data_IF_512597590552
#
_entry.id   IF_512597590552
#
_cell.length_a   1.000
_cell.length_b   1.000
_cell.length_c   1.000
_cell.angle_alpha   90.00
_cell.angle_beta   90.00
_cell.angle_gamma   90.00
#
_symmetry.space_group_name_H-M   'P 1'
#
loop_
_entity.id
_entity.type
_entity.pdbx_description
1 polymer ?
#
# COMPACT_ATOMS: atom_id res chain seq x y z
N UNK A 1 -16.95 -12.12 -5.40
CA UNK A 1 -17.68 -11.74 -4.59
C UNK A 1 -16.76 -11.02 -3.64
N UNK A 2 -17.26 -9.49 -3.46
CA UNK A 2 -16.70 -8.70 -2.47
C UNK A 2 -16.07 -9.24 -1.30
N UNK A 3 -16.03 -10.38 -0.76
CA UNK A 3 -15.51 -10.92 0.49
C UNK A 3 -14.42 -11.35 0.38
N UNK A 4 -13.96 -11.45 -1.01
CA UNK A 4 -12.83 -12.63 -1.42
C UNK A 4 -12.14 -11.15 -2.13
N UNK A 5 -12.26 -10.23 -2.04
CA UNK A 5 -11.38 -8.61 -2.76
C UNK A 5 -10.36 -8.95 -1.32
N UNK A 6 -8.92 -8.45 -2.64
CA UNK A 6 -8.39 -7.62 -1.59
C UNK A 6 -7.51 -6.26 -1.91
N UNK A 7 -7.58 -5.27 -0.99
CA UNK A 7 -6.83 -3.96 -0.95
C UNK A 7 -5.35 -3.89 -1.32
N UNK A 8 -4.83 -3.31 -2.56
CA UNK A 8 -3.87 -3.25 -2.32
C UNK A 8 -3.82 -1.78 -2.27
N UNK A 9 -2.15 -1.77 -0.97
CA UNK A 9 -2.69 -0.63 -0.55
C UNK A 9 -1.10 -0.54 -0.55
N UNK A 10 -0.03 1.00 -0.95
CA UNK A 10 1.49 1.48 -0.33
C UNK A 10 1.07 3.13 0.18
N UNK A 11 1.73 3.52 0.81
CA UNK A 11 1.50 4.59 1.47
C UNK A 11 3.30 5.04 0.97
N UNK A 12 3.46 6.72 1.24
CA UNK A 12 4.41 7.70 1.21
C UNK A 12 4.69 7.72 2.42
N UNK A 13 5.36 7.90 3.65
CA UNK A 13 5.62 8.94 4.70
C UNK A 13 6.78 9.89 4.40
N UNK A 14 6.61 10.36 5.67
CA UNK A 14 7.67 11.47 6.02
C UNK A 14 9.03 11.00 6.63
N UNK A 15 8.97 9.52 6.74
CA UNK A 15 9.75 8.69 7.57
C UNK A 15 9.51 7.27 8.53
N UNK A 16 9.48 6.20 9.12
CA UNK A 16 9.36 5.40 8.97
C UNK A 16 8.90 5.15 10.89
N UNK A 17 8.62 6.16 11.97
CA UNK A 17 8.48 6.26 12.80
C UNK A 17 6.58 6.52 12.81
N UNK A 18 5.66 6.40 13.36
CA UNK A 18 4.80 6.75 13.10
C UNK A 18 3.92 7.75 14.30
N UNK A 19 4.90 7.85 15.20
CA UNK A 19 5.15 8.68 16.38
C UNK A 19 5.58 9.66 15.99
N UNK A 20 6.44 10.00 14.77
CA UNK A 20 7.08 11.30 14.91
C UNK A 20 6.80 11.48 13.12
N UNK A 21 6.49 10.87 12.35
CA UNK A 21 5.98 11.35 11.18
C UNK A 21 4.64 10.99 10.71
N UNK A 22 4.37 11.27 9.27
CA UNK A 22 3.08 11.48 9.23
C UNK A 22 2.97 10.84 7.51
N UNK A 23 2.05 10.21 7.28
CA UNK A 23 1.92 10.06 5.78
C UNK A 23 1.38 10.98 4.54
N UNK A 24 2.03 11.08 3.98
CA UNK A 24 1.96 12.37 2.93
C UNK A 24 1.79 12.01 1.50
N UNK A 25 1.51 10.77 1.35
CA UNK A 25 0.53 9.73 0.05
C UNK A 25 0.02 8.60 0.44
N UNK A 26 -1.12 8.24 0.07
CA UNK A 26 -1.51 7.44 0.33
C UNK A 26 -2.24 6.74 -1.51
N UNK A 27 -1.86 5.72 -1.74
CA UNK A 27 -2.59 4.67 -3.14
C UNK A 27 -3.21 3.45 -2.32
N UNK A 28 -4.50 3.23 -3.19
CA UNK A 28 -4.86 2.14 -3.27
C UNK A 28 -5.87 1.82 -4.01
N UNK A 29 -6.07 0.29 -4.61
CA UNK A 29 -6.56 -0.38 -5.04
C UNK A 29 -7.34 -1.54 -5.10
N UNK A 30 -8.27 -2.25 -5.66
CA UNK A 30 -8.83 -3.28 -5.05
C UNK A 30 -8.74 -4.30 -6.41
N UNK A 31 -8.16 -5.58 -5.76
CA UNK A 31 -8.14 -7.08 -6.65
C UNK A 31 -9.03 -7.74 -6.51
N UNK A 32 -9.87 -8.85 -7.59
CA UNK A 32 -10.52 -9.71 -6.95
C UNK A 32 -9.80 -11.11 -6.69
N UNK A 33 -10.34 -12.06 -6.13
CA UNK A 33 -9.49 -12.94 -5.37
C UNK A 33 -8.63 -13.58 -6.57
N UNK A 34 -8.61 -13.93 -7.51
CA UNK A 34 -7.70 -13.92 -9.20
C UNK A 34 -6.31 -12.91 -8.90
N UNK A 35 -6.37 -12.05 -8.43
CA UNK A 35 -6.24 -10.81 -8.34
C UNK A 35 -5.80 -9.60 -9.51
N UNK A 36 -7.24 -9.77 -10.15
CA UNK A 36 -7.59 -9.07 -11.26
C UNK A 36 -8.26 -7.75 -10.83
N UNK A 37 -7.60 -6.16 -11.18
CA UNK A 37 -8.10 -5.33 -10.65
C UNK A 37 -9.48 -4.82 -11.16
N UNK A 38 -10.05 -4.55 -10.09
CA UNK A 38 -11.90 -3.95 -10.18
C UNK A 38 -11.44 -3.06 -10.74
N UNK A 39 -12.30 -2.25 -11.75
CA UNK A 39 -12.15 -1.58 -12.78
C UNK A 39 -13.21 -0.11 -11.71
N UNK A 40 -12.60 0.81 -12.17
CA UNK A 40 -13.24 2.31 -10.81
C UNK A 40 -12.38 2.14 -10.00
N UNK A 41 -12.13 0.95 -9.14
CA UNK A 41 -11.30 0.73 -7.33
C UNK A 41 -10.02 1.04 -7.27
N UNK A 42 -9.73 2.16 -7.49
CA UNK A 42 -8.11 2.76 -7.89
C UNK A 42 -8.16 4.43 -7.53
N UNK A 43 -7.57 4.57 -5.89
CA UNK A 43 -6.92 6.10 -5.80
C UNK A 43 -5.45 6.43 -5.69
N UNK A 44 -5.44 7.39 -5.59
CA UNK A 44 -3.79 8.28 -5.26
C UNK A 44 -3.78 9.29 -4.72
N UNK A 45 -3.69 10.31 -3.60
CA UNK A 45 -3.93 11.45 -3.08
C UNK A 45 -2.79 11.74 -2.52
N UNK A 46 -2.12 12.75 -2.75
CA UNK A 46 -1.09 13.45 -2.01
C UNK A 46 -2.24 13.74 -0.56
N UNK A 47 -1.47 13.56 0.33
CA UNK A 47 -2.09 13.95 2.19
C UNK A 47 -0.82 15.32 2.59
N UNK A 48 -1.40 16.09 3.21
CA UNK A 48 -1.06 17.67 3.48
C UNK A 48 -1.25 17.02 5.31
N UNK A 49 0.02 17.09 5.76
CA UNK A 49 0.04 16.50 7.42
C UNK A 49 -0.48 17.53 8.02
N UNK A 50 -1.15 17.23 9.36
CA UNK A 50 -1.59 18.08 10.16
C UNK A 50 -0.49 19.13 10.80
N UNK A 51 0.47 18.79 10.76
CA UNK A 51 1.63 19.47 10.95
C UNK A 51 2.87 19.48 9.77
N UNK A 52 2.69 20.50 9.13
CA UNK A 52 3.39 20.55 7.98
C UNK A 52 5.00 20.53 8.21
N UNK A 53 5.63 21.08 8.98
CA UNK A 53 6.78 21.34 9.80
C UNK A 53 7.47 19.51 9.68
N UNK A 54 6.95 18.54 9.45
CA UNK A 54 7.72 17.18 9.12
C UNK A 54 8.53 17.24 7.47
N UNK A 55 7.69 17.98 7.06
CA UNK A 55 8.26 18.20 5.56
C UNK A 55 9.56 18.53 5.33
N UNK A 56 10.31 19.49 6.23
CA UNK A 56 11.07 20.02 6.22
C UNK A 56 12.32 19.03 7.79
N UNK A 57 11.58 18.19 8.04
CA UNK A 57 12.71 17.46 9.57
C UNK A 57 12.55 15.71 8.81
N UNK A 58 12.35 15.75 7.51
CA UNK A 58 12.63 14.50 6.77
C UNK A 58 14.37 14.65 6.28
N UNK A 59 14.61 13.09 6.98
CA UNK A 59 16.07 12.67 6.47
C UNK A 59 16.00 12.97 5.17
N UNK A 60 17.46 12.87 4.79
CA UNK A 60 17.84 12.99 3.31
C UNK A 60 17.58 12.33 2.09
N UNK A 61 17.22 10.92 3.10
CA UNK A 61 16.87 10.35 1.97
C UNK A 61 15.40 10.21 1.44
N UNK A 62 14.63 10.72 2.55
CA UNK A 62 13.34 10.99 2.23
C UNK A 62 13.16 11.74 1.52
N UNK A 63 14.13 13.06 1.83
CA UNK A 63 13.52 14.42 1.14
C UNK A 63 14.03 14.46 -0.36
N UNK A 64 15.29 13.77 -0.79
CA UNK A 64 15.72 13.69 -2.21
C UNK A 64 14.68 12.33 -2.78
N UNK A 65 14.02 11.32 -2.06
CA UNK A 65 13.29 10.69 -2.73
C UNK A 65 11.74 11.20 -3.51
N UNK A 66 11.60 11.98 -2.56
CA UNK A 66 10.22 12.64 -2.56
C UNK A 66 10.38 14.12 -3.42
N UNK A 67 11.33 14.39 -3.07
CA UNK A 67 11.83 15.76 -4.37
C UNK A 67 11.67 15.54 -5.87
N UNK A 68 12.33 13.82 -5.81
CA UNK A 68 12.32 13.53 -7.14
C UNK A 68 11.39 13.15 -7.94
N UNK A 69 10.66 12.08 -6.86
CA UNK A 69 9.15 12.00 -7.62
C UNK A 69 7.95 13.29 -7.40
N UNK A 70 8.50 14.06 -7.20
CA UNK A 70 7.36 15.57 -6.51
C UNK A 70 6.34 15.37 -6.24
N UNK A 71 7.02 14.63 -5.03
CA UNK A 71 5.54 14.60 -4.43
C UNK A 71 5.40 15.37 -3.12
N UNK A 72 6.44 16.62 -3.17
CA UNK A 72 6.79 17.50 -2.30
C UNK A 72 5.85 18.63 -2.63
N UNK A 73 5.92 18.62 -3.76
CA UNK A 73 5.08 19.69 -5.02
C UNK A 73 3.79 19.31 -4.31
N UNK A 74 3.40 18.05 -4.98
CA UNK A 74 2.18 17.81 -4.85
C UNK A 74 1.56 17.78 -3.67
N UNK A 75 1.74 17.45 -2.54
CA UNK A 75 1.47 17.42 -1.41
C UNK A 75 1.16 19.01 -0.91
N UNK A 76 2.25 20.30 -1.11
CA UNK A 76 2.28 21.43 -1.21
C UNK A 76 0.90 22.33 -1.88
N UNK A 77 0.84 21.92 -3.16
CA UNK A 77 -0.02 22.51 -3.84
C UNK A 77 -1.53 21.82 -3.83
N UNK A 78 -1.47 20.36 -3.48
CA UNK A 78 -2.67 19.83 -3.91
C UNK A 78 -3.13 19.07 -2.78
N UNK A 79 -2.31 18.86 -1.45
CA UNK A 79 -2.16 18.07 -0.59
C UNK A 79 -3.85 17.74 -0.05
N UNK A 80 -4.35 16.71 0.29
CA UNK A 80 -5.95 16.93 0.58
C UNK A 80 -5.46 16.78 2.19
N UNK A 81 -6.00 16.95 3.26
CA UNK A 81 -5.97 17.13 5.01
C UNK A 81 -6.01 15.43 4.77
N UNK A 82 -5.18 14.64 6.02
CA UNK A 82 -5.23 13.23 6.51
C UNK A 82 -6.89 12.83 6.49
N UNK A 83 -7.12 13.79 7.14
CA UNK A 83 -8.95 13.30 7.45
C UNK A 83 -9.80 13.13 5.86
N UNK A 84 -9.84 13.67 4.98
CA UNK A 84 -10.00 13.94 3.42
C UNK A 84 -9.79 12.88 2.80
N UNK A 85 -8.11 11.95 3.45
CA UNK A 85 -7.76 10.87 2.71
C UNK A 85 -8.10 10.11 3.20
N UNK A 86 -8.86 9.44 4.26
CA UNK A 86 -9.26 8.54 5.46
C UNK A 86 -10.70 8.41 4.46
N UNK A 87 -11.93 9.86 4.39
CA UNK A 87 -12.82 9.72 3.61
C UNK A 87 -13.09 9.23 2.34
N UNK A 88 -11.87 9.28 2.16
CA UNK A 88 -11.58 9.43 0.06
C UNK A 88 -11.62 7.30 0.28
N UNK A 89 -10.89 6.97 0.90
CA UNK A 89 -10.26 5.62 1.07
C UNK A 89 -11.46 4.74 1.65
N UNK A 90 -12.92 5.31 2.33
CA UNK A 90 -13.48 4.98 3.55
C UNK A 90 -14.92 5.01 1.92
N UNK A 91 -14.84 5.94 1.07
CA UNK A 91 -15.65 5.55 -0.02
C UNK A 91 -15.48 4.63 -0.81
N UNK A 92 -14.27 4.25 -1.26
CA UNK A 92 -14.04 3.43 -2.07
C UNK A 92 -14.15 1.95 -1.46
N UNK A 93 -13.53 1.83 -0.01
CA UNK A 93 -13.74 0.38 0.52
C UNK A 93 -15.46 -0.04 0.67
N UNK A 94 -16.14 1.05 1.10
CA UNK A 94 -17.62 0.65 1.30
C UNK A 94 -18.36 0.16 0.25
N UNK A 95 -17.38 1.38 -1.13
CA UNK A 95 -18.22 0.74 -2.65
C UNK A 95 -17.41 -0.46 -2.97
N UNK A 96 -16.44 -1.31 -3.10
CA UNK A 96 -15.80 -2.22 -3.43
C UNK A 96 -16.06 -3.22 -2.41
N UNK A 97 -15.62 -3.37 -1.32
CA UNK A 97 -15.20 -4.17 -0.28
C UNK A 97 -16.23 -4.58 0.38
N UNK A 98 -16.03 -5.70 1.39
CA UNK A 98 -17.19 -5.84 2.83
C UNK A 98 -16.40 -5.77 3.91
N UNK A 99 -17.00 -5.40 5.25
CA UNK A 99 -16.03 -5.03 6.70
C UNK A 99 -15.34 -6.26 6.28
N UNK A 100 -13.86 -6.20 7.60
CA UNK A 100 -12.47 -7.31 7.41
C UNK A 100 -11.96 -7.90 6.27
N UNK A 101 -11.86 -6.70 5.25
CA UNK A 101 -11.03 -6.60 3.67
C UNK A 101 -9.65 -6.92 4.59
N UNK A 102 -8.57 -7.41 3.92
CA UNK A 102 -7.46 -7.69 4.04
C UNK A 102 -6.71 -6.79 3.21
N UNK A 103 -5.57 -5.96 3.45
CA UNK A 103 -4.89 -5.22 3.17
C UNK A 103 -3.58 -6.23 2.45
N UNK A 104 -2.86 -5.51 1.04
CA UNK A 104 -1.86 -6.29 0.71
C UNK A 104 -0.65 -5.32 0.23
N UNK A 105 0.59 -5.52 0.14
CA UNK A 105 1.32 -4.84 -0.16
C UNK A 105 2.82 -4.96 0.39
N UNK A 106 3.60 -4.41 -0.29
CA UNK A 106 5.45 -5.08 0.14
C UNK A 106 5.81 -4.81 1.77
N UNK A 107 5.95 -5.27 2.44
CA UNK A 107 6.46 -4.42 3.82
C UNK A 107 5.48 -3.50 4.64
N UNK A 108 4.10 -4.10 4.01
CA UNK A 108 3.00 -3.64 4.13
C UNK A 108 2.74 -3.28 5.90
N UNK A 109 3.64 -4.24 6.47
CA UNK A 109 3.45 -4.12 8.41
C UNK A 109 3.74 -2.69 8.78
N UNK A 110 4.12 -1.93 7.86
CA UNK A 110 4.82 -0.80 7.83
C UNK A 110 3.51 0.32 8.12
N UNK A 111 3.05 0.13 6.55
CA UNK A 111 2.27 1.59 5.96
C UNK A 111 0.79 1.27 7.63
N UNK A 112 0.83 -0.77 7.47
CA UNK A 112 -0.85 -0.66 8.83
C UNK A 112 -0.49 -0.02 9.79
N UNK A 113 0.69 0.34 10.41
CA UNK A 113 1.17 0.58 11.33
C UNK A 113 0.39 2.85 11.93
N UNK A 114 0.95 3.42 10.30
CA UNK A 114 0.57 4.36 9.92
C UNK A 114 -0.94 4.52 10.05
N UNK A 115 -2.12 3.60 9.07
CA UNK A 115 -3.24 3.53 8.78
C UNK A 115 -3.80 3.10 10.34
N UNK A 116 -3.49 2.38 10.98
CA UNK A 116 -3.96 2.17 12.53
C UNK A 116 -4.07 4.16 13.38
N UNK A 117 -2.86 4.45 13.21
CA UNK A 117 -2.30 5.40 13.88
C UNK A 117 -3.58 6.84 13.42
N UNK A 118 -3.25 6.58 12.34
CA UNK A 118 -4.13 7.82 11.60
C UNK A 118 -4.99 8.09 10.33
N UNK A 119 -5.61 6.59 10.12
CA UNK A 119 -7.03 6.62 9.70
C UNK A 119 -7.70 4.90 10.31
N UNK A 120 -8.28 5.34 11.83
CA UNK A 120 -8.34 4.64 12.15
C UNK A 120 -10.32 3.93 11.73
N UNK A 121 -10.68 4.41 10.98
CA UNK A 121 -12.01 4.33 10.46
C UNK A 121 -11.55 3.13 9.57
N UNK A 122 -10.59 3.19 8.54
CA UNK A 122 -9.68 1.97 7.64
C UNK A 122 -9.37 1.16 8.56
N UNK A 123 -8.69 1.37 9.55
CA UNK A 123 -8.05 -0.16 10.67
C UNK A 123 -9.57 -0.23 11.14
N UNK A 124 -10.36 0.03 11.18
CA UNK A 124 -11.33 -0.80 11.74
C UNK A 124 -12.30 -1.34 11.02
N UNK A 125 -12.17 -0.59 9.35
CA UNK A 125 -12.72 -1.28 8.60
C UNK A 125 -12.05 -2.53 8.11
N UNK A 126 -10.58 -2.60 8.24
CA UNK A 126 -9.93 -3.92 7.57
C UNK A 126 -10.37 -4.56 9.03
N UNK A 127 -9.69 -6.00 8.67
CA UNK A 127 -8.97 -6.94 9.18
C UNK A 127 -7.44 -7.09 9.51
N UNK A 128 -7.05 -7.06 11.00
CA UNK A 128 -5.85 -7.36 11.68
C UNK A 128 -4.85 -8.06 10.49
N UNK A 129 -5.14 -8.77 9.97
CA UNK A 129 -4.64 -10.17 8.80
C UNK A 129 -4.35 -9.58 7.83
N UNK A 130 -3.21 -9.43 7.29
CA UNK A 130 -2.67 -8.75 5.94
C UNK A 130 -1.89 -9.93 5.00
N UNK A 131 -1.61 -9.29 4.05
CA UNK A 131 -0.63 -9.80 2.94
C UNK A 131 0.43 -8.88 2.86
N UNK A 132 1.59 -9.77 3.52
CA UNK A 132 2.79 -8.70 3.25
C UNK A 132 3.33 -9.65 2.11
N UNK A 133 3.64 -9.08 0.80
CA UNK A 133 4.23 -10.00 -0.29
C UNK A 133 5.70 -9.90 0.56
N UNK A 134 6.46 -8.61 0.51
CA UNK A 134 7.64 -8.85 1.00
C UNK A 134 8.49 -10.14 1.85
N UNK A 135 7.66 -10.92 3.11
CA UNK A 135 7.45 -12.15 3.53
C UNK A 135 7.14 -13.41 2.72
N UNK A 136 6.65 -13.28 1.58
CA UNK A 136 6.55 -14.07 0.97
C UNK A 136 7.76 -14.28 -0.31
N UNK A 137 8.27 -13.10 -0.32
CA UNK A 137 9.55 -13.01 -1.06
C UNK A 137 10.69 -13.61 -0.19
N UNK A 138 10.69 -13.16 0.96
CA UNK A 138 11.80 -13.86 2.19
C UNK A 138 11.37 -14.92 2.43
N UNK A 139 10.42 -15.88 2.68
CA UNK A 139 10.34 -16.86 2.75
C UNK A 139 11.40 -17.70 1.17
N UNK A 140 10.29 -17.33 -0.14
CA UNK A 140 10.61 -17.98 -1.30
C UNK A 140 12.25 -18.04 -1.45
N UNK A 141 13.21 -16.95 -0.85
CA UNK A 141 14.49 -17.11 -0.83
C UNK A 141 15.19 -18.26 0.00
N UNK A 142 14.37 -18.66 0.93
CA UNK A 142 14.76 -19.67 1.93
C UNK A 142 14.87 -21.19 1.56
N UNK A 143 13.18 -21.40 0.75
CA UNK A 143 13.02 -22.88 0.29
C UNK A 143 13.18 -22.99 -0.71
N UNK A 144 13.15 -22.18 -1.50
CA UNK A 144 13.39 -22.32 -3.24
C UNK A 144 14.62 -21.20 -3.40
N UNK A 145 15.88 -21.62 -2.95
CA UNK A 145 17.04 -20.32 -3.11
C UNK A 145 17.18 -20.56 -4.94
N UNK A 146 17.63 -21.33 -5.62
CA UNK A 146 17.70 -21.88 -6.84
C UNK A 146 16.34 -21.37 -7.80
N UNK A 147 15.06 -20.83 -7.32
CA UNK A 147 13.76 -20.62 -8.46
C UNK A 147 13.77 -19.61 -9.19
N UNK A 148 13.43 -18.91 -9.75
CA UNK A 148 12.90 -17.73 -10.53
C UNK A 148 12.63 -16.84 -9.46
N UNK A 149 12.98 -15.59 -10.02
CA UNK A 149 12.86 -14.28 -9.08
C UNK A 149 12.49 -13.13 -9.83
N UNK A 150 11.74 -12.53 -9.30
CA UNK A 150 10.73 -10.77 -9.72
C UNK A 150 12.17 -9.85 -9.29
N UNK A 151 11.58 -9.05 -10.24
CA UNK A 151 12.65 -8.06 -10.11
C UNK A 151 11.89 -6.71 -10.66
N UNK A 152 11.20 -5.85 -8.95
CA UNK A 152 10.73 -5.08 -8.70
C UNK A 152 11.47 -3.39 -9.62
N UNK A 153 10.55 -3.05 -10.51
CA UNK A 153 10.96 -1.36 -10.64
C UNK A 153 10.57 -0.70 -9.70
N UNK A 154 11.38 0.36 -8.98
CA UNK A 154 10.42 1.08 -8.54
C UNK A 154 10.69 2.64 -8.68
N UNK A 155 9.88 3.48 -8.98
CA UNK A 155 9.42 4.84 -9.17
C UNK A 155 9.45 5.78 -7.78
N UNK A 156 9.11 4.85 -6.84
CA UNK A 156 8.73 6.02 -6.09
C UNK A 156 7.94 6.87 -5.65
N UNK A 157 6.16 6.10 -6.33
CA UNK A 157 5.47 6.84 -6.14
C UNK A 157 4.63 5.41 -5.74
N UNK A 158 3.51 6.07 -4.16
CA UNK A 158 2.65 5.50 -4.00
C UNK A 158 1.82 4.10 -4.85
N UNK A 159 1.33 4.83 -5.66
CA UNK A 159 0.44 3.96 -6.38
C UNK A 159 1.50 3.15 -7.90
N UNK A 160 2.40 3.37 -7.85
CA UNK A 160 3.07 2.61 -8.95
C UNK A 160 3.95 1.23 -7.98
N UNK A 161 4.34 1.77 -6.96
CA UNK A 161 4.68 0.68 -5.85
C UNK A 161 3.58 -0.14 -5.67
N UNK A 162 2.70 0.33 -5.44
CA UNK A 162 1.10 -0.31 -4.99
C UNK A 162 0.69 -1.60 -6.10
N UNK A 163 1.29 -1.09 -7.53
CA UNK A 163 1.01 -1.77 -8.43
C UNK A 163 2.09 -2.90 -8.69
N UNK A 164 3.25 -2.66 -8.57
CA UNK A 164 4.67 -3.54 -8.59
C UNK A 164 4.46 -4.64 -7.62
N UNK A 165 3.62 -4.38 -6.17
CA UNK A 165 3.15 -5.32 -5.59
C UNK A 165 2.58 -6.44 -5.60
N UNK A 166 1.58 -5.91 -6.67
CA UNK A 166 0.79 -6.61 -7.02
C UNK A 166 1.28 -7.66 -8.28
N UNK A 167 2.55 -6.83 -8.93
CA UNK A 167 2.84 -7.71 -10.20
C UNK A 167 3.96 -8.64 -9.66
N UNK A 168 4.20 -8.21 -8.49
CA UNK A 168 5.06 -9.76 -7.60
C UNK A 168 4.45 -10.51 -7.17
N UNK A 169 3.26 -10.08 -6.35
CA UNK A 169 2.65 -11.31 -5.75
C UNK A 169 1.42 -12.12 -6.79
N UNK A 170 1.22 -11.49 -8.04
CA UNK A 170 1.06 -12.97 -9.32
C UNK A 170 1.72 -13.62 -9.69
N UNK A 171 3.31 -13.23 -9.42
CA UNK A 171 4.52 -13.61 -10.42
C UNK A 171 4.66 -15.29 -8.98
N UNK A 172 4.74 -14.54 -8.02
CA UNK A 172 4.92 -15.78 -6.88
C UNK A 172 3.33 -16.30 -6.85
N UNK A 173 2.50 -16.36 -6.97
CA UNK A 173 1.84 -17.01 -6.67
C UNK A 173 1.37 -17.92 -8.37
N UNK A 174 1.91 -17.20 -9.50
CA UNK A 174 1.86 -18.45 -10.50
C UNK A 174 3.21 -19.31 -10.71
N UNK A 175 4.50 -18.82 -10.09
CA UNK A 175 5.78 -19.51 -10.29
C UNK A 175 5.74 -20.68 -9.06
N UNK A 176 4.95 -20.24 -7.72
CA UNK A 176 5.24 -21.14 -6.56
C UNK A 176 4.32 -21.52 -5.92
N UNK A 177 2.88 -21.23 -5.82
CA UNK A 177 1.43 -21.74 -5.52
C UNK A 177 0.56 -22.38 -6.73
N UNK A 178 0.81 -23.81 -6.35
CA UNK A 178 -0.19 -24.53 -7.59
C UNK A 178 -1.46 -24.13 -7.38
N UNK A 179 -2.24 -23.97 -8.42
CA UNK A 179 -3.73 -23.44 -8.17
C UNK A 179 -4.88 -24.59 -8.23
N UNK A 180 -4.13 -26.15 -8.97
CA UNK A 180 -4.61 -27.11 -9.01
C UNK A 180 -4.60 -28.00 -7.84
N UNK A 181 -5.82 -27.30 -6.84
CA UNK A 181 -6.70 -27.86 -5.82
C UNK A 181 -7.58 -29.10 -6.54
N UNK A 182 -6.96 -30.21 -7.88
CA UNK A 182 -7.83 -31.12 -8.03
C UNK A 182 -8.30 -32.13 -6.52
N UNK A 183 -9.05 -32.30 -5.99
CA UNK A 183 -9.55 -33.25 -4.89
C UNK A 183 -11.03 -33.69 -5.39
#
# INVERSE_FOLDING_TARGET
MKESRILMLDLEMSGLDPDRERIIEVACFVVEADLTPVPGAEMCLAVMPDDPSVLDRMDDWNTRTHTKSGLIRRVKENGVSTREAEKEVMELLREHMTEGAIICGNSIHHDFRFIRRYMPLVDDFCTFRIIDVSSIKELLKRVAPDGPRFYKRSDHTALADAKGSLEELRFYVEKYISTDLDH
#
